data_IF_262426126382
#
_entry.id   IF_262426126382
#
_cell.length_a   1.000
_cell.length_b   1.000
_cell.length_c   1.000
_cell.angle_alpha   90.00
_cell.angle_beta   90.00
_cell.angle_gamma   90.00
#
_symmetry.space_group_name_H-M   'P 1'
#
loop_
_entity.id
_entity.type
_entity.pdbx_description
1 polymer ?
#
# COMPACT_ATOMS: atom_id res chain seq x y z
N UNK A 1 0.36 24.39 -3.06
CA UNK A 1 -0.71 25.11 -1.94
C UNK A 1 -1.24 26.21 -2.06
N UNK A 2 -2.29 26.60 -2.22
CA UNK A 2 -2.47 27.68 -2.73
C UNK A 2 -3.63 28.46 -1.74
N UNK A 3 -4.11 29.90 -1.42
CA UNK A 3 -4.94 30.28 -1.15
C UNK A 3 -5.81 31.11 -1.97
N UNK A 4 -7.39 30.76 -1.18
CA UNK A 4 -8.30 31.51 -1.32
C UNK A 4 -9.22 32.59 -0.63
N UNK A 5 -9.33 33.28 -0.89
CA UNK A 5 -10.47 34.45 -0.04
C UNK A 5 -11.24 35.05 -0.66
N UNK A 6 -12.85 35.16 0.11
CA UNK A 6 -14.12 35.53 -0.70
C UNK A 6 -14.95 35.69 0.44
N UNK A 7 -16.15 35.77 0.37
CA UNK A 7 -17.37 36.18 1.23
C UNK A 7 -17.38 35.33 2.14
N UNK A 8 -17.68 34.13 1.58
CA UNK A 8 -18.05 32.39 1.84
C UNK A 8 -16.93 31.51 1.88
N UNK A 9 -16.99 30.14 2.40
CA UNK A 9 -16.11 29.67 2.07
C UNK A 9 -16.45 28.70 0.56
N UNK A 10 -18.14 28.55 0.53
CA UNK A 10 -18.47 28.22 -0.93
C UNK A 10 -17.55 29.20 -1.84
N UNK A 11 -17.78 30.77 -2.30
CA UNK A 11 -16.96 31.30 -2.83
C UNK A 11 -16.14 31.26 -3.23
N UNK A 12 -15.14 30.85 -2.12
CA UNK A 12 -14.03 30.64 -2.38
C UNK A 12 -13.18 29.22 -2.90
N UNK A 13 -14.14 28.05 -2.45
CA UNK A 13 -14.33 26.85 -3.70
C UNK A 13 -14.84 27.22 -5.06
N UNK A 14 -15.61 28.06 -4.94
CA UNK A 14 -15.67 28.75 -6.67
C UNK A 14 -14.60 28.97 -7.33
N UNK A 15 -13.70 30.03 -6.88
CA UNK A 15 -12.83 30.43 -7.30
C UNK A 15 -11.75 29.59 -7.63
N UNK A 16 -11.60 28.96 -6.50
CA UNK A 16 -10.31 27.82 -6.98
C UNK A 16 -10.19 26.71 -7.59
N UNK A 17 -12.05 26.05 -7.56
CA UNK A 17 -12.36 25.51 -8.98
C UNK A 17 -12.09 25.73 -10.10
N UNK A 18 -12.96 27.10 -10.66
CA UNK A 18 -12.34 27.94 -11.62
C UNK A 18 -10.78 28.09 -11.90
N UNK A 19 -10.13 28.66 -11.08
CA UNK A 19 -8.57 28.82 -11.27
C UNK A 19 -7.55 27.11 -11.11
N UNK A 20 -8.35 26.85 -10.69
CA UNK A 20 -7.55 25.30 -10.73
C UNK A 20 -7.88 24.01 -11.77
N UNK A 21 -9.34 24.56 -11.94
CA UNK A 21 -9.52 23.44 -13.09
C UNK A 21 -9.74 21.77 -12.84
N UNK A 22 -10.04 22.20 -11.36
CA UNK A 22 -10.92 21.09 -10.43
C UNK A 22 -12.14 20.89 -9.75
N UNK A 23 -13.23 20.17 -9.69
CA UNK A 23 -14.57 20.02 -9.72
C UNK A 23 -14.29 20.07 -8.39
N UNK A 24 -15.39 20.72 -7.53
CA UNK A 24 -15.38 21.43 -6.33
C UNK A 24 -14.85 19.94 -4.72
N UNK A 25 -15.74 19.12 -5.53
CA UNK A 25 -15.73 18.17 -4.53
C UNK A 25 -14.67 17.32 -4.83
N UNK A 26 -13.61 17.85 -5.32
CA UNK A 26 -12.32 16.67 -5.51
C UNK A 26 -11.14 17.46 -5.19
N UNK A 27 -11.50 19.17 -4.66
CA UNK A 27 -10.98 19.79 -3.79
C UNK A 27 -10.35 19.49 -2.21
N UNK A 28 -8.94 19.71 -2.18
CA UNK A 28 -8.08 19.24 -0.61
C UNK A 28 -8.56 20.34 -0.28
N UNK A 29 -9.25 20.84 0.62
CA UNK A 29 -9.06 22.39 1.39
C UNK A 29 -8.97 22.16 2.67
N UNK A 30 -8.15 23.37 3.42
CA UNK A 30 -8.68 23.84 4.84
C UNK A 30 -8.92 24.82 5.47
N UNK A 31 -10.07 25.40 6.23
CA UNK A 31 -10.67 26.68 6.23
C UNK A 31 -9.83 27.54 7.19
N UNK A 32 -9.25 28.34 6.40
CA UNK A 32 -8.31 28.99 7.44
C UNK A 32 -8.28 30.04 8.51
N UNK A 33 -9.49 30.87 7.68
CA UNK A 33 -10.44 32.30 8.20
C UNK A 33 -11.89 31.81 7.79
N UNK A 34 -12.79 31.88 8.85
CA UNK A 34 -14.12 32.47 8.43
C UNK A 34 -14.57 33.57 9.74
N UNK A 35 -15.27 34.74 9.29
CA UNK A 35 -15.27 35.67 9.83
C UNK A 35 -17.42 35.87 9.15
N UNK A 36 -18.20 35.69 10.27
CA UNK A 36 -19.32 35.80 9.85
C UNK A 36 -20.21 37.22 9.79
N UNK A 37 -19.41 38.21 10.42
CA UNK A 37 -19.34 39.60 9.98
C UNK A 37 -20.72 39.85 10.82
N UNK A 38 -21.16 41.32 11.06
CA UNK A 38 -22.52 41.79 12.11
C UNK A 38 -23.25 42.16 10.66
N UNK A 39 -24.81 42.18 10.91
CA UNK A 39 -25.78 42.38 10.26
C UNK A 39 -25.26 41.69 8.51
N UNK A 40 -24.31 40.80 8.69
CA UNK A 40 -24.01 40.29 6.98
C UNK A 40 -23.27 41.12 5.86
N UNK A 41 -22.32 42.18 7.23
CA UNK A 41 -21.38 43.34 6.72
C UNK A 41 -19.93 42.53 6.91
N UNK A 42 -18.94 42.95 6.10
CA UNK A 42 -17.60 42.42 6.62
C UNK A 42 -17.13 40.56 6.89
N UNK A 43 -18.58 40.22 6.18
CA UNK A 43 -17.74 38.55 5.78
C UNK A 43 -16.60 38.36 5.07
N UNK A 44 -16.14 37.53 5.58
CA UNK A 44 -14.54 36.76 4.51
C UNK A 44 -14.13 35.38 5.44
N UNK A 45 -13.81 34.90 4.22
CA UNK A 45 -13.61 33.02 4.59
C UNK A 45 -12.15 33.22 3.57
N UNK A 46 -11.63 32.11 4.42
CA UNK A 46 -10.25 32.37 3.53
C UNK A 46 -9.96 30.68 3.72
N UNK A 47 -9.59 30.14 2.00
CA UNK A 47 -9.29 28.50 2.68
C UNK A 47 -8.02 28.22 1.91
N UNK A 48 -7.52 27.42 2.39
CA UNK A 48 -5.80 26.65 1.78
C UNK A 48 -6.06 25.73 1.06
N UNK A 49 -6.20 25.36 0.08
CA UNK A 49 -6.22 24.47 -1.59
C UNK A 49 -4.92 24.01 -1.27
N UNK A 50 -5.30 22.09 -1.31
CA UNK A 50 -3.47 21.56 -1.17
C UNK A 50 -4.25 20.29 -2.73
N UNK A 51 -2.73 21.15 -3.50
CA UNK A 51 -2.59 20.39 -4.78
C UNK A 51 -2.22 18.44 -4.47
N UNK A 52 -1.88 17.47 -5.32
CA UNK A 52 -1.33 16.50 -5.02
C UNK A 52 0.31 16.19 -4.20
N UNK A 53 0.57 17.61 -4.96
CA UNK A 53 2.32 17.59 -4.43
C UNK A 53 2.27 18.13 -3.19
N UNK A 54 1.63 18.40 -2.73
CA UNK A 54 1.29 19.09 -1.19
C UNK A 54 1.44 17.85 -0.76
N UNK A 55 0.45 17.32 -0.60
CA UNK A 55 0.58 15.77 0.30
C UNK A 55 1.67 14.72 0.44
N UNK A 56 2.62 14.54 -1.02
CA UNK A 56 3.43 13.55 -1.19
C UNK A 56 4.69 14.60 -0.13
N UNK A 57 4.56 16.08 -0.55
CA UNK A 57 5.77 17.03 0.21
C UNK A 57 5.17 16.49 1.91
N UNK A 58 4.34 16.82 2.50
CA UNK A 58 4.13 16.62 3.76
C UNK A 58 4.21 14.72 4.37
N UNK A 59 4.06 14.11 3.26
CA UNK A 59 4.30 12.78 3.56
C UNK A 59 5.75 12.97 4.10
N UNK A 60 6.37 13.17 2.79
CA UNK A 60 7.95 13.02 2.98
C UNK A 60 8.20 14.02 3.96
N UNK A 61 8.48 15.00 5.14
CA UNK A 61 8.32 15.78 5.80
C UNK A 61 7.76 15.26 7.09
N UNK A 62 6.63 14.50 7.40
CA UNK A 62 6.49 13.75 8.16
C UNK A 62 7.74 12.42 8.68
N UNK A 63 7.74 11.86 7.97
CA UNK A 63 8.73 10.87 7.53
C UNK A 63 10.58 11.40 7.90
N UNK A 64 10.43 12.13 7.06
CA UNK A 64 11.73 12.51 7.72
C UNK A 64 11.89 13.05 9.48
N UNK A 65 11.13 13.99 9.79
CA UNK A 65 10.87 14.11 11.22
C UNK A 65 10.76 12.95 12.02
N UNK A 66 10.20 12.08 12.09
CA UNK A 66 10.00 10.63 12.72
C UNK A 66 11.09 10.01 12.75
N UNK A 67 11.82 9.77 11.14
CA UNK A 67 13.19 9.27 11.41
C UNK A 67 14.49 9.79 12.29
N UNK A 68 14.16 11.03 11.85
CA UNK A 68 14.99 12.23 12.97
C UNK A 68 15.01 12.47 14.37
N UNK A 69 13.86 12.11 14.54
CA UNK A 69 13.66 11.73 16.14
C UNK A 69 14.07 10.45 16.92
N UNK A 70 13.87 9.38 15.49
CA UNK A 70 15.04 8.36 15.89
C UNK A 70 15.92 7.99 15.82
N UNK A 71 16.86 9.19 16.19
CA UNK A 71 18.58 9.59 15.38
C UNK A 71 19.03 9.07 14.02
N UNK A 72 17.80 8.70 13.47
CA UNK A 72 18.20 8.25 11.83
C UNK A 72 18.63 9.21 10.65
N UNK A 73 19.78 9.38 9.73
CA UNK A 73 19.63 10.13 8.68
C UNK A 73 18.97 9.54 7.65
N UNK A 74 18.57 9.49 6.81
CA UNK A 74 17.12 9.35 5.81
C UNK A 74 17.81 10.16 4.08
N UNK A 75 17.62 9.90 2.89
CA UNK A 75 17.38 10.08 1.72
C UNK A 75 16.11 9.81 1.59
N UNK A 76 14.81 10.29 0.69
CA UNK A 76 14.04 10.09 0.20
C UNK A 76 14.00 10.39 -1.59
N UNK A 77 13.41 9.35 -2.24
CA UNK A 77 12.66 10.28 -3.47
C UNK A 77 11.23 8.86 -3.59
N UNK A 78 10.66 10.11 -4.23
CA UNK A 78 9.04 10.12 -4.16
C UNK A 78 8.94 9.96 -5.67
N UNK A 79 8.03 8.94 -6.02
CA UNK A 79 7.24 8.63 -7.19
C UNK A 79 5.64 8.63 -7.21
N UNK A 80 4.92 9.34 -8.41
CA UNK A 80 3.40 9.08 -7.99
C UNK A 80 3.04 8.45 -9.15
N UNK A 81 2.26 7.75 -9.19
CA UNK A 81 1.55 6.46 -10.58
C UNK A 81 0.16 6.68 -10.03
N UNK A 82 -1.12 6.94 -10.95
CA UNK A 82 -2.72 6.64 -10.72
C UNK A 82 -2.73 6.61 -8.80
N UNK A 83 -2.21 8.01 -8.69
CA UNK A 83 -2.57 8.32 -7.28
C UNK A 83 -2.19 7.81 -6.16
N UNK A 84 -1.15 6.83 -6.59
CA UNK A 84 -0.60 6.13 -5.56
C UNK A 84 0.74 7.07 -5.36
N UNK A 85 1.44 7.03 -3.95
CA UNK A 85 2.87 8.07 -3.51
C UNK A 85 3.66 6.77 -3.34
N UNK A 86 4.34 6.74 -3.95
CA UNK A 86 5.29 5.53 -3.21
C UNK A 86 6.62 6.31 -3.18
N UNK A 87 7.18 5.87 -1.83
CA UNK A 87 8.66 7.02 -1.22
C UNK A 87 9.05 5.79 -0.79
N UNK A 88 10.35 6.03 -1.74
CA UNK A 88 11.66 4.63 -1.30
C UNK A 88 12.47 5.93 -0.12
N UNK A 89 13.06 5.55 1.14
CA UNK A 89 13.74 5.51 1.80
C UNK A 89 15.55 5.21 1.92
N UNK A 90 16.34 5.51 1.50
CA UNK A 90 17.80 5.44 1.67
C UNK A 90 18.41 5.88 3.03
N UNK A 91 19.24 4.62 3.66
CA UNK A 91 19.47 4.96 5.33
C UNK A 91 20.42 3.98 4.97
N UNK A 92 21.13 4.55 5.73
CA UNK A 92 22.87 2.96 6.41
C UNK A 92 21.76 2.34 7.88
N UNK A 93 21.14 2.57 7.99
CA UNK A 93 20.43 1.45 9.30
C UNK A 93 19.28 0.85 8.94
N UNK A 94 19.20 0.28 7.56
CA UNK A 94 18.19 -0.73 6.63
C UNK A 94 17.74 -1.42 7.67
N UNK A 95 18.33 -1.98 8.55
CA UNK A 95 17.64 -3.33 9.70
C UNK A 95 16.98 -2.66 10.46
N UNK A 96 16.86 -1.58 10.55
CA UNK A 96 16.31 -0.64 11.59
C UNK A 96 15.63 -0.29 10.85
N UNK A 97 14.90 0.25 9.75
CA UNK A 97 13.50 0.97 9.50
C UNK A 97 12.71 -0.67 8.84
N UNK A 98 13.50 -1.63 8.88
CA UNK A 98 12.90 -2.76 8.27
C UNK A 98 12.57 -3.39 9.21
N UNK A 99 13.21 -3.56 10.58
CA UNK A 99 12.74 -4.71 11.42
C UNK A 99 12.27 -6.14 10.90
N UNK A 100 12.01 -6.97 12.55
CA UNK A 100 11.36 -8.21 12.13
C UNK A 100 10.99 -8.45 10.94
N UNK A 101 10.75 -9.28 10.20
CA UNK A 101 10.07 -9.35 9.10
C UNK A 101 9.35 -8.24 8.51
N UNK A 102 10.16 -6.99 8.92
CA UNK A 102 9.51 -5.94 7.73
C UNK A 102 8.25 -5.14 9.16
N UNK A 103 8.40 -5.33 10.28
CA UNK A 103 7.29 -4.72 10.69
C UNK A 103 7.33 -3.34 11.35
N UNK A 104 8.30 -3.00 11.33
CA UNK A 104 8.90 -1.47 11.47
C UNK A 104 7.93 -0.59 10.19
N UNK A 105 9.10 -1.11 9.11
CA UNK A 105 8.53 -0.64 8.12
C UNK A 105 6.66 -0.48 7.75
N UNK A 106 6.13 -1.62 8.16
CA UNK A 106 4.72 -1.71 8.29
C UNK A 106 4.28 -0.93 9.00
N UNK A 107 5.22 -0.81 10.09
CA UNK A 107 4.19 0.34 10.88
C UNK A 107 4.22 1.69 10.67
N UNK A 108 5.29 2.25 10.27
CA UNK A 108 6.00 3.23 9.87
C UNK A 108 5.53 3.63 8.63
N UNK A 109 4.99 2.79 7.72
CA UNK A 109 3.91 3.29 6.39
C UNK A 109 2.38 3.42 7.41
N UNK A 110 1.65 2.55 8.22
CA UNK A 110 0.61 3.14 8.32
C UNK A 110 0.51 4.53 9.00
N UNK A 111 1.30 4.65 9.84
CA UNK A 111 1.51 6.23 10.53
C UNK A 111 1.46 7.23 9.77
N UNK A 112 2.66 6.79 8.48
CA UNK A 112 2.51 8.36 7.64
C UNK A 112 0.73 8.22 7.01
N UNK A 113 0.48 7.11 6.56
CA UNK A 113 -0.76 7.29 5.97
C UNK A 113 -1.88 7.80 6.85
N UNK A 114 -1.71 7.21 7.89
CA UNK A 114 -2.46 8.44 9.37
C UNK A 114 -2.70 9.80 9.49
N UNK A 115 -1.07 10.35 9.31
CA UNK A 115 -0.73 11.15 9.41
C UNK A 115 -1.05 12.39 8.30
N UNK A 116 -1.56 11.92 7.40
CA UNK A 116 -1.61 12.12 6.04
C UNK A 116 -2.79 12.21 5.66
N UNK A 117 -3.77 11.51 6.03
CA UNK A 117 -5.21 11.00 6.36
C UNK A 117 -6.06 12.35 7.03
N UNK A 118 -5.08 12.18 8.33
CA UNK A 118 -5.52 13.52 9.59
C UNK A 118 -5.36 14.95 8.94
N UNK A 119 -4.51 15.18 8.10
CA UNK A 119 -3.81 16.61 7.52
C UNK A 119 -4.89 16.84 7.08
N UNK A 120 -4.86 15.79 5.55
CA UNK A 120 -5.64 16.26 4.23
C UNK A 120 -7.44 15.85 4.46
N UNK A 121 -7.69 15.44 5.69
CA UNK A 121 -9.11 14.98 5.67
C UNK A 121 -9.36 13.57 4.69
N UNK A 122 -8.29 13.11 3.92
CA UNK A 122 -8.34 12.27 2.47
C UNK A 122 -7.91 11.04 2.40
N UNK A 123 -8.25 9.76 2.42
CA UNK A 123 -7.57 8.80 2.41
C UNK A 123 -6.73 8.89 1.19
N UNK A 124 -4.80 8.02 1.37
CA UNK A 124 -4.06 8.84 0.21
C UNK A 124 -3.66 7.12 0.13
N UNK A 125 -3.06 6.44 -1.20
CA UNK A 125 -2.18 5.46 -1.10
C UNK A 125 -0.93 5.23 -1.10
N UNK A 126 -0.37 5.59 0.28
CA UNK A 126 1.23 5.70 0.35
C UNK A 126 1.50 4.10 0.59
N UNK A 127 2.98 4.21 0.02
CA UNK A 127 3.72 2.77 -0.04
C UNK A 127 5.01 3.24 0.38
N UNK A 128 5.39 2.69 1.69
CA UNK A 128 6.99 3.18 1.35
C UNK A 128 7.81 1.51 1.43
N UNK A 129 9.18 2.35 1.29
CA UNK A 129 9.88 1.06 0.65
C UNK A 129 11.39 1.47 1.18
N UNK A 130 11.90 0.37 1.80
CA UNK A 130 13.70 0.27 2.02
C UNK A 130 14.61 -0.23 1.21
N UNK A 131 15.33 0.23 0.65
CA UNK A 131 16.77 -0.61 -0.68
C UNK A 131 15.50 -1.83 -1.86
N UNK A 132 14.32 -1.57 -1.67
CA UNK A 132 13.71 -2.50 -2.47
C UNK A 132 13.59 -3.73 -1.63
N UNK A 133 13.39 -3.48 -0.45
CA UNK A 133 12.92 -5.15 0.20
C UNK A 133 12.39 -5.81 0.35
N UNK A 134 11.39 -5.08 -0.36
CA UNK A 134 9.84 -5.60 -0.63
C UNK A 134 10.05 -6.75 -1.40
N UNK A 135 10.71 -6.43 -2.42
CA UNK A 135 11.04 -7.15 -3.83
C UNK A 135 12.18 -8.34 -3.62
N UNK A 136 13.25 -8.11 -2.92
CA UNK A 136 14.21 -9.17 -2.21
C UNK A 136 13.94 -10.17 -1.68
N UNK A 137 12.79 -9.55 -0.66
CA UNK A 137 11.90 -10.29 0.32
C UNK A 137 11.34 -11.59 -0.51
N UNK A 138 10.24 -11.12 -1.41
CA UNK A 138 9.11 -11.89 -2.23
C UNK A 138 10.38 -12.98 -3.39
N UNK A 139 11.43 -11.91 -3.34
CA UNK A 139 12.30 -13.04 -4.47
C UNK A 139 12.80 -14.07 -3.55
N UNK A 140 13.51 -14.42 -1.91
CA UNK A 140 13.83 -14.97 -1.50
C UNK A 140 12.49 -16.29 -0.98
N UNK A 141 11.19 -15.65 -0.86
CA UNK A 141 10.38 -15.97 -0.61
C UNK A 141 9.55 -17.11 -1.84
N UNK A 142 9.73 -16.70 -3.10
CA UNK A 142 9.28 -17.24 -4.18
C UNK A 142 10.28 -18.58 -4.62
N UNK A 143 11.67 -18.49 -3.91
CA UNK A 143 12.55 -19.46 -4.09
C UNK A 143 12.44 -20.68 -3.17
N UNK A 144 12.26 -20.09 -2.48
CA UNK A 144 11.78 -20.99 -0.98
C UNK A 144 10.63 -22.02 -1.18
N UNK A 145 9.52 -21.36 -1.54
CA UNK A 145 8.56 -22.23 -1.95
C UNK A 145 8.72 -22.69 -3.23
N UNK A 146 9.19 -22.65 -4.31
CA UNK A 146 9.74 -23.39 -4.96
C UNK A 146 10.45 -24.86 -5.23
N UNK A 147 11.05 -24.39 -4.11
CA UNK A 147 12.00 -25.63 -3.50
C UNK A 147 11.00 -26.75 -2.89
N UNK A 148 10.60 -25.92 -2.20
CA UNK A 148 9.32 -26.93 -1.26
C UNK A 148 8.80 -27.63 -2.59
N UNK A 149 8.09 -27.03 -3.43
CA UNK A 149 7.10 -27.63 -4.26
C UNK A 149 7.80 -28.45 -5.28
N UNK A 150 9.75 -28.45 -5.36
CA UNK A 150 10.04 -29.69 -6.00
C UNK A 150 10.14 -30.94 -5.39
N UNK A 151 10.20 -30.59 -4.06
CA UNK A 151 10.47 -31.24 -2.58
C UNK A 151 8.89 -32.30 -3.03
N UNK A 152 7.62 -31.63 -2.49
CA UNK A 152 6.47 -32.30 -3.01
C UNK A 152 6.16 -33.01 -4.52
N UNK A 153 6.48 -32.62 -5.22
CA UNK A 153 6.80 -33.47 -6.50
C UNK A 153 7.59 -35.01 -6.67
N UNK A 154 8.57 -34.61 -5.72
CA UNK A 154 9.79 -35.99 -5.38
C UNK A 154 8.74 -37.51 -4.47
N UNK A 155 8.14 -36.31 -3.26
CA UNK A 155 7.96 -37.51 -2.09
C UNK A 155 6.44 -37.21 -2.25
N UNK A 156 5.54 -36.49 -2.98
CA UNK A 156 4.32 -36.49 -2.75
C UNK A 156 3.54 -36.70 -1.63
N UNK A 157 4.05 -35.73 -0.46
CA UNK A 157 3.73 -35.11 0.57
C UNK A 157 3.50 -33.37 0.39
N UNK A 158 2.61 -33.48 1.54
CA UNK A 158 2.28 -32.37 1.63
C UNK A 158 3.26 -31.57 2.24
N UNK A 159 3.54 -29.86 1.72
CA UNK A 159 4.61 -29.41 2.89
C UNK A 159 3.94 -27.68 3.26
N UNK A 160 3.43 -27.74 4.44
CA UNK A 160 3.33 -26.43 4.86
C UNK A 160 4.26 -25.28 4.78
N UNK A 161 4.49 -24.16 4.17
CA UNK A 161 5.05 -23.15 4.21
C UNK A 161 4.89 -22.18 5.75
N UNK A 162 5.70 -21.21 6.34
CA UNK A 162 5.68 -20.44 7.35
C UNK A 162 4.84 -19.87 7.09
N UNK A 163 3.77 -19.01 8.17
CA UNK A 163 3.18 -17.84 8.33
C UNK A 163 3.28 -17.28 7.59
N UNK A 164 2.43 -16.18 6.64
CA UNK A 164 3.34 -15.28 5.79
C UNK A 164 1.65 -14.21 5.34
N UNK A 165 1.94 -13.07 5.39
CA UNK A 165 1.00 -11.89 4.67
C UNK A 165 0.06 -12.24 3.66
N UNK A 166 -1.28 -11.85 3.74
CA UNK A 166 -1.86 -12.11 2.41
C UNK A 166 -1.40 -11.49 0.86
N UNK A 167 -0.28 -10.51 0.88
CA UNK A 167 0.26 -10.00 -0.67
C UNK A 167 1.27 -11.15 -0.70
N UNK A 168 2.33 -11.52 0.54
CA UNK A 168 3.21 -13.03 0.48
C UNK A 168 2.40 -14.16 -0.41
N UNK A 169 1.51 -14.92 0.08
CA UNK A 169 0.49 -15.88 0.21
C UNK A 169 0.15 -15.31 -1.91
N UNK A 170 -0.59 -14.63 -2.15
CA UNK A 170 -0.65 -13.83 -3.47
C UNK A 170 0.36 -14.40 -4.54
N UNK A 171 1.57 -14.04 -4.13
CA UNK A 171 2.52 -13.81 -4.74
C UNK A 171 3.18 -15.83 -4.93
N UNK A 172 3.15 -16.26 -3.83
CA UNK A 172 3.37 -17.72 -3.72
C UNK A 172 2.59 -18.85 -4.88
N UNK A 173 1.32 -18.28 -4.65
CA UNK A 173 0.08 -18.71 -5.00
C UNK A 173 0.82 -18.84 -6.57
N UNK A 174 0.69 -17.50 -7.58
CA UNK A 174 0.90 -17.04 -8.40
C UNK A 174 2.34 -17.42 -8.96
N UNK A 175 3.53 -17.71 -8.50
CA UNK A 175 5.13 -18.44 -8.42
C UNK A 175 4.61 -19.63 -8.99
N UNK A 176 3.64 -20.41 -8.47
CA UNK A 176 3.79 -22.13 -8.16
C UNK A 176 2.45 -22.76 -9.56
N UNK A 177 0.96 -21.73 -9.73
CA UNK A 177 0.48 -21.81 -10.38
C UNK A 177 0.93 -22.16 -11.51
N UNK A 178 1.64 -22.45 -12.94
CA UNK A 178 2.32 -22.87 -13.72
C UNK A 178 3.00 -24.67 -13.52
N UNK A 179 3.20 -24.73 -12.33
CA UNK A 179 3.81 -25.77 -12.05
C UNK A 179 2.71 -27.07 -12.03
N UNK A 180 2.76 -28.06 -13.05
CA UNK A 180 2.26 -29.14 -13.21
C UNK A 180 2.51 -30.05 -11.80
N UNK A 181 1.41 -30.70 -11.72
CA UNK A 181 0.70 -31.63 -10.78
C UNK A 181 1.33 -30.54 -8.91
N UNK A 182 1.35 -29.37 -9.11
CA UNK A 182 1.62 -28.56 -7.80
C UNK A 182 0.04 -28.14 -7.76
N UNK A 183 -0.82 -27.84 -6.32
CA UNK A 183 -1.68 -27.19 -6.31
C UNK A 183 -1.76 -26.48 -4.44
N UNK A 184 -1.92 -25.00 -4.47
CA UNK A 184 -1.47 -24.22 -3.33
C UNK A 184 -2.61 -24.28 -2.91
N UNK A 185 -2.85 -24.15 -1.91
CA UNK A 185 -3.88 -23.86 -0.93
C UNK A 185 -3.50 -22.64 0.47
N UNK A 186 -4.46 -22.00 1.02
CA UNK A 186 -4.17 -21.08 1.90
C UNK A 186 -4.92 -21.23 3.60
N UNK A 187 -4.30 -21.94 4.59
CA UNK A 187 -4.59 -22.38 5.10
C UNK A 187 -4.42 -21.88 6.82
N UNK A 188 -5.41 -22.02 7.72
CA UNK A 188 -5.37 -20.79 8.82
C UNK A 188 -6.02 -19.65 8.85
N UNK A 189 -5.44 -19.04 9.75
CA UNK A 189 -6.41 -17.67 10.25
C UNK A 189 -5.30 -16.45 10.71
N UNK A 190 -5.81 -15.24 9.99
CA UNK A 190 -5.02 -14.36 11.01
C UNK A 190 -3.57 -14.33 10.62
N UNK A 191 -2.64 -14.20 11.75
CA UNK A 191 -1.08 -14.06 11.32
C UNK A 191 -1.08 -15.20 11.24
N UNK A 192 -1.67 -16.83 11.79
CA UNK A 192 -0.78 -17.82 11.69
C UNK A 192 -1.40 -18.43 10.07
N UNK A 193 -2.23 -17.60 9.28
CA UNK A 193 -2.34 -18.18 8.17
C UNK A 193 -0.92 -18.55 7.12
N UNK A 194 -0.56 -19.85 5.97
CA UNK A 194 -0.06 -19.99 6.06
C UNK A 194 -0.35 -20.75 4.33
N UNK A 195 0.67 -21.11 3.71
CA UNK A 195 0.47 -21.79 2.12
C UNK A 195 1.05 -23.09 2.71
N UNK A 196 -0.05 -24.08 2.36
CA UNK A 196 0.36 -25.57 2.00
C UNK A 196 0.32 -26.27 0.42
N UNK A 197 1.17 -26.55 -0.10
CA UNK A 197 1.84 -27.36 -1.16
C UNK A 197 1.82 -28.44 -1.41
N UNK A 198 0.00 -29.09 -2.19
CA UNK A 198 0.04 -30.63 -2.24
C UNK A 198 0.54 -31.01 -3.66
N UNK A 199 0.85 -32.24 -3.67
CA UNK A 199 0.65 -33.03 -5.16
C UNK A 199 -0.42 -33.27 -5.39
N UNK A 200 -0.69 -33.09 -5.90
CA UNK A 200 -1.96 -33.28 -7.78
C UNK A 200 -1.75 -34.27 -8.70
N UNK A 201 -2.30 -35.32 -8.86
CA UNK A 201 -2.24 -36.37 -9.80
C UNK A 201 -3.12 -35.15 -11.00
N UNK A 202 -2.38 -35.06 -11.75
CA UNK A 202 -3.25 -34.82 -13.26
C UNK A 202 -4.26 -36.49 -13.51
N UNK A 203 -5.56 -35.89 -13.62
CA UNK A 203 -6.70 -37.29 -13.82
C UNK A 203 -6.23 -36.82 -15.32
N UNK A 204 -6.13 -38.13 -16.31
CA UNK A 204 -6.10 -37.97 -17.83
C UNK A 204 -7.40 -37.80 -17.88
N UNK A 205 -7.71 -37.12 -18.59
CA UNK A 205 -9.44 -36.72 -19.36
C UNK A 205 -9.26 -38.02 -20.11
N UNK A 206 -9.40 -39.32 -19.72
CA UNK A 206 -9.63 -40.95 -20.90
C UNK A 206 -10.66 -41.44 -19.87
N UNK A 207 -11.26 -41.47 -18.73
CA UNK A 207 -11.99 -42.24 -18.33
C UNK A 207 -13.36 -41.94 -18.19
N UNK A 208 -13.81 -41.36 -19.45
CA UNK A 208 -15.66 -40.96 -19.07
C UNK A 208 -15.80 -41.43 -20.75
N UNK A 209 -15.85 -42.88 -21.17
CA UNK A 209 -16.23 -43.09 -21.87
C UNK A 209 -16.73 -44.67 -21.74
N UNK A 210 -17.61 -45.56 -20.71
CA UNK A 210 -18.19 -46.77 -20.74
C UNK A 210 -19.11 -46.37 -21.63
N UNK A 211 -19.69 -47.01 -22.74
CA UNK A 211 -20.75 -46.86 -23.47
C UNK A 211 -22.23 -47.89 -22.32
N UNK A 212 -23.02 -47.71 -21.84
CA UNK A 212 -24.18 -48.16 -21.49
C UNK A 212 -24.99 -48.83 -22.68
N UNK A 213 -24.24 -50.16 -23.28
CA UNK A 213 -24.87 -51.16 -23.68
C UNK A 213 -26.69 -51.28 -22.91
N UNK A 214 -27.62 -51.61 -23.78
CA UNK A 214 -28.98 -51.88 -23.51
C UNK A 214 -30.04 -51.94 -22.16
#
# INVERSE_FOLDING_TARGET
MREFSAKTVELCLDKASSELNVEKDKLTYEVVEEKKGFLGINKKATIKVYEFIDVVYYAEEYLKNVCKALGLEISLKSFTKDEIIKILIETNENNLLIGPKGVTLQSLNELVKLAVSNKFKKKYRILLDVHDYKNKKYNVLIRVAKNAAREVLKTHMDVKLNPMTPDERKKVHYALSTMKNIKTESVGDGKDRAIVIKYVKEETAQEKVEPKEE
#
